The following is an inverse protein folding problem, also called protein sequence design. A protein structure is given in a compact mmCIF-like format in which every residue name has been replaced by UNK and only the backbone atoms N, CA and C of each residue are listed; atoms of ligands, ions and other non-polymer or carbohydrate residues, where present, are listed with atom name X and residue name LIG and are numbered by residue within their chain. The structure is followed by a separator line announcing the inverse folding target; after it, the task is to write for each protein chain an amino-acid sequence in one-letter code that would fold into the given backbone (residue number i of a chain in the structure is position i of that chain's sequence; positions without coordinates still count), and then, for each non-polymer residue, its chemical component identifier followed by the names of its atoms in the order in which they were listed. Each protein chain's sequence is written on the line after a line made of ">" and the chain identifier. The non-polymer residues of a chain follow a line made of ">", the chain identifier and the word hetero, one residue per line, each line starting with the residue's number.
data_IF_880583006635
#
_entry.id   IF_880583006635
#
_cell.length_a   1.000
_cell.length_b   1.000
_cell.length_c   1.000
_cell.angle_alpha   90.00
_cell.angle_beta   90.00
_cell.angle_gamma   90.00
#
_symmetry.space_group_name_H-M   'P 1'
#
loop_
_entity.id
_entity.type
_entity.pdbx_description
1 polymer ?
#
# COMPACT_ATOMS: atom_id res chain seq x y z
N UNK A 1 1.40 11.21 -23.94
CA UNK A 1 2.32 9.88 -23.87
C UNK A 1 2.89 8.87 -25.21
N UNK A 2 4.08 9.09 -25.83
CA UNK A 2 4.00 8.45 -27.29
C UNK A 2 3.94 6.93 -26.85
N UNK A 3 3.55 6.39 -27.85
CA UNK A 3 3.59 4.57 -27.83
C UNK A 3 4.71 4.11 -27.33
N UNK A 4 6.15 5.37 -27.32
CA UNK A 4 7.85 4.29 -27.62
C UNK A 4 7.76 4.33 -25.97
N UNK A 5 7.39 5.57 -25.05
CA UNK A 5 7.52 5.69 -23.68
C UNK A 5 6.74 4.81 -23.10
N UNK A 6 5.44 3.83 -23.23
CA UNK A 6 4.67 3.10 -22.51
C UNK A 6 5.62 1.77 -22.83
N UNK A 7 6.15 1.53 -24.11
CA UNK A 7 6.54 0.42 -24.03
C UNK A 7 7.91 0.54 -23.47
N UNK A 8 8.73 1.76 -22.76
CA UNK A 8 10.23 1.36 -22.33
C UNK A 8 9.48 1.25 -20.73
N UNK A 9 8.40 1.73 -20.52
CA UNK A 9 8.22 1.89 -18.84
C UNK A 9 8.03 0.46 -18.22
N UNK A 10 6.93 -0.71 -19.48
CA UNK A 10 6.78 -1.85 -18.86
C UNK A 10 7.92 -2.46 -18.94
N UNK A 11 9.17 -2.27 -19.77
CA UNK A 11 10.03 -2.93 -19.96
C UNK A 11 11.21 -2.47 -18.62
N UNK A 12 11.23 -1.84 -18.35
CA UNK A 12 12.11 -0.95 -17.18
C UNK A 12 10.95 -1.65 -15.91
N UNK A 13 10.11 -1.68 -15.88
CA UNK A 13 9.71 -2.24 -14.61
C UNK A 13 9.71 -3.98 -14.69
N UNK A 14 9.03 -4.83 -15.80
CA UNK A 14 9.37 -6.28 -15.64
C UNK A 14 10.99 -6.43 -15.56
N UNK A 15 11.79 -5.80 -16.56
CA UNK A 15 13.52 -6.25 -15.90
C UNK A 15 13.74 -5.68 -14.00
N UNK A 16 13.02 -4.87 -13.35
CA UNK A 16 13.28 -4.34 -11.96
C UNK A 16 12.59 -5.57 -11.42
N UNK A 17 11.69 -6.01 -11.82
CA UNK A 17 10.71 -6.93 -10.76
C UNK A 17 12.09 -8.68 -11.32
N UNK A 18 12.21 -8.97 -12.34
CA UNK A 18 13.02 -10.02 -12.08
C UNK A 18 14.43 -9.98 -11.84
N UNK A 19 15.01 -8.79 -11.78
CA UNK A 19 16.16 -8.38 -11.00
C UNK A 19 16.16 -8.31 -9.58
N UNK A 20 14.99 -7.96 -9.16
CA UNK A 20 14.58 -8.05 -7.50
C UNK A 20 14.28 -9.56 -7.11
N UNK A 21 13.57 -10.57 -8.03
CA UNK A 21 13.45 -11.75 -8.26
C UNK A 21 14.68 -12.24 -7.60
N UNK A 22 15.95 -12.50 -8.62
CA UNK A 22 17.22 -13.14 -8.83
C UNK A 22 17.75 -12.99 -7.43
N UNK A 23 17.57 -11.65 -7.27
CA UNK A 23 18.82 -11.31 -6.10
C UNK A 23 17.85 -12.11 -5.02
N UNK A 24 16.71 -12.02 -4.85
CA UNK A 24 15.86 -12.47 -3.71
C UNK A 24 16.22 -14.17 -3.53
N UNK A 25 16.03 -15.10 -4.83
CA UNK A 25 16.55 -16.71 -5.30
C UNK A 25 17.92 -16.48 -4.86
N UNK A 26 18.89 -15.72 -4.97
CA UNK A 26 20.78 -15.64 -4.60
C UNK A 26 20.11 -15.72 -3.58
N UNK A 27 19.71 -14.62 -2.36
CA UNK A 27 20.25 -14.32 -0.99
C UNK A 27 19.25 -15.70 -0.26
N UNK A 28 18.36 -16.52 -0.53
CA UNK A 28 17.94 -17.47 -0.45
C UNK A 28 18.49 -18.94 -0.37
N UNK A 29 19.63 -18.91 -1.67
CA UNK A 29 20.31 -20.20 -1.64
C UNK A 29 21.80 -20.10 -1.27
N UNK A 30 22.29 -18.57 -0.30
CA UNK A 30 22.99 -18.06 0.19
C UNK A 30 22.92 -18.59 1.85
N UNK A 31 21.99 -18.45 2.48
CA UNK A 31 21.50 -18.05 3.87
C UNK A 31 20.60 -19.03 4.06
N UNK A 32 19.75 -20.13 3.39
CA UNK A 32 18.88 -21.00 3.66
C UNK A 32 19.64 -22.17 3.90
N UNK A 33 19.50 -22.92 4.42
CA UNK A 33 19.69 -24.66 5.50
C UNK A 33 18.93 -25.67 4.49
N UNK A 34 17.32 -25.23 3.65
CA UNK A 34 17.23 -26.06 2.53
C UNK A 34 16.82 -25.23 1.65
N UNK A 35 17.82 -25.01 0.72
CA UNK A 35 17.77 -23.79 -0.21
C UNK A 35 16.56 -24.32 -1.28
N UNK A 36 16.37 -25.66 -1.56
CA UNK A 36 15.46 -25.74 -2.86
C UNK A 36 13.97 -25.88 -2.33
N UNK A 37 13.74 -26.25 -1.24
CA UNK A 37 12.55 -25.99 -0.77
C UNK A 37 11.75 -24.87 -0.03
N UNK A 38 13.03 -23.32 0.08
CA UNK A 38 12.68 -22.45 0.17
C UNK A 38 12.28 -21.55 -0.89
N UNK A 39 12.73 -22.03 -1.66
CA UNK A 39 12.69 -21.43 -3.12
C UNK A 39 11.53 -21.89 -3.77
N UNK A 40 10.63 -22.64 -3.27
CA UNK A 40 9.25 -23.18 -3.90
C UNK A 40 8.81 -22.56 -3.12
N UNK A 41 8.86 -22.66 -1.73
CA UNK A 41 7.56 -22.50 -1.09
C UNK A 41 7.40 -20.51 -1.23
N UNK A 42 8.98 -19.93 -2.06
CA UNK A 42 8.75 -18.52 -1.73
C UNK A 42 8.40 -17.91 -3.08
N UNK A 43 8.33 -19.02 -4.08
CA UNK A 43 7.79 -18.71 -5.32
C UNK A 43 5.87 -19.35 -5.65
N UNK A 44 6.15 -20.70 -5.24
CA UNK A 44 4.70 -21.57 -5.70
C UNK A 44 3.55 -21.41 -3.98
N UNK A 45 4.00 -20.55 -2.63
CA UNK A 45 3.17 -20.66 -1.40
C UNK A 45 1.94 -19.98 -1.29
N UNK A 46 2.11 -19.08 -2.09
CA UNK A 46 1.75 -17.57 -2.16
C UNK A 46 -0.13 -18.90 -2.82
N UNK A 47 0.37 -19.29 -3.95
CA UNK A 47 -0.80 -20.30 -4.96
C UNK A 47 -1.13 -21.54 -4.42
N UNK A 48 -0.65 -21.91 -3.37
CA UNK A 48 -0.60 -23.64 -2.85
C UNK A 48 -2.17 -23.91 -1.97
N UNK A 49 -2.68 -22.60 -1.69
CA UNK A 49 -3.81 -22.47 -0.89
C UNK A 49 -4.94 -21.43 -1.20
N UNK A 50 -5.86 -21.39 -1.70
CA UNK A 50 -7.09 -20.19 -1.45
C UNK A 50 -6.85 -19.30 -0.34
N UNK A 51 -5.94 -19.91 0.87
CA UNK A 51 -6.21 -19.12 2.23
C UNK A 51 -4.89 -18.10 1.67
N UNK A 52 -3.53 -18.70 1.33
CA UNK A 52 -2.14 -18.03 1.66
C UNK A 52 -2.20 -17.42 0.25
N UNK A 53 -2.91 -17.42 -1.13
CA UNK A 53 -3.60 -16.38 -1.92
C UNK A 53 -4.28 -14.98 -1.57
N UNK A 54 -5.31 -15.83 -0.91
CA UNK A 54 -6.16 -14.25 -0.03
C UNK A 54 -5.33 -13.49 0.98
N UNK A 55 -4.07 -13.91 1.98
CA UNK A 55 -3.56 -13.36 2.26
C UNK A 55 -2.39 -12.34 1.25
N UNK A 56 -2.42 -12.41 0.44
CA UNK A 56 -1.68 -12.43 -0.66
C UNK A 56 -2.30 -10.84 -0.96
N UNK A 57 -3.54 -11.09 -1.17
CA UNK A 57 -4.14 -9.78 -1.40
C UNK A 57 -4.85 -9.34 -0.69
N UNK A 58 -4.97 -9.35 0.37
CA UNK A 58 -5.22 -8.63 1.91
C UNK A 58 -4.16 -7.67 2.25
N UNK A 59 -2.62 -8.29 1.52
CA UNK A 59 -1.79 -7.56 2.04
C UNK A 59 -1.61 -6.05 0.42
N UNK A 60 -1.76 -6.83 -0.72
CA UNK A 60 -1.71 -6.14 -1.47
C UNK A 60 -2.42 -5.17 -2.17
N UNK A 61 -4.10 -5.26 -0.99
CA UNK A 61 -4.80 -4.27 -1.18
C UNK A 61 -4.46 -2.70 -0.99
N UNK A 62 -4.08 -2.25 0.75
CA UNK A 62 -3.43 -1.49 1.06
C UNK A 62 -2.59 -0.71 0.21
N UNK A 63 -1.45 -1.37 -0.42
CA UNK A 63 0.03 -0.80 -1.53
C UNK A 63 -0.84 -0.40 -2.72
N UNK A 64 -1.61 -1.23 -3.21
CA UNK A 64 -2.64 -0.55 -4.37
C UNK A 64 -3.14 0.82 -4.19
N UNK A 65 -3.95 0.93 -3.27
CA UNK A 65 -5.28 1.78 -2.77
C UNK A 65 -3.91 3.24 -2.41
N UNK A 66 -2.86 3.13 -1.61
CA UNK A 66 -1.85 3.96 -1.12
C UNK A 66 -1.02 4.57 -2.32
N UNK A 67 -0.14 3.65 -3.08
CA UNK A 67 0.26 3.80 -4.71
C UNK A 67 -0.72 4.61 -5.56
N UNK A 68 -2.10 4.40 -5.72
CA UNK A 68 -2.91 5.16 -6.12
C UNK A 68 -3.52 6.55 -5.84
N UNK A 69 -3.36 7.12 -4.56
CA UNK A 69 -3.71 8.25 -3.90
C UNK A 69 -2.28 8.74 -4.11
N UNK A 70 -1.38 8.25 -3.56
CA UNK A 70 0.12 8.98 -3.85
C UNK A 70 0.23 9.60 -5.07
N UNK A 71 -0.10 8.63 -6.36
CA UNK A 71 -0.01 9.59 -7.50
C UNK A 71 -1.14 10.32 -8.16
N UNK A 72 -2.18 10.41 -6.94
CA UNK A 72 -3.18 11.94 -7.27
C UNK A 72 -2.07 12.87 -6.72
N UNK A 73 -1.50 12.65 -5.27
CA UNK A 73 -0.93 13.95 -4.70
C UNK A 73 0.45 13.99 -5.64
N UNK A 74 1.69 13.42 -6.45
CA UNK A 74 2.19 13.74 -7.14
C UNK A 74 2.25 14.90 -8.27
N UNK A 75 0.58 14.81 -8.63
CA UNK A 75 -0.05 15.27 -9.85
C UNK A 75 0.05 16.79 -9.30
N UNK A 76 -0.08 17.22 -8.07
CA UNK A 76 -0.38 18.52 -7.40
C UNK A 76 1.36 18.84 -6.46
N UNK A 77 2.40 18.32 -7.45
CA UNK A 77 3.48 18.16 -6.83
C UNK A 77 3.79 18.49 -5.34
N UNK A 78 3.17 17.06 -4.87
CA UNK A 78 3.30 17.43 -3.01
C UNK A 78 3.82 15.79 -3.08
N UNK A 79 4.45 15.79 -1.82
CA UNK A 79 5.17 14.66 -1.29
C UNK A 79 4.38 14.16 0.10
N UNK A 80 3.90 12.91 0.14
CA UNK A 80 3.64 12.20 1.48
C UNK A 80 3.60 11.14 1.50
N UNK A 81 4.53 10.78 2.50
CA UNK A 81 4.83 9.29 3.12
C UNK A 81 3.66 8.79 4.10
N UNK A 82 2.82 9.30 4.44
CA UNK A 82 1.89 8.97 5.49
C UNK A 82 0.38 8.89 4.97
N UNK A 83 0.74 8.31 3.40
CA UNK A 83 -0.55 7.61 3.10
C UNK A 83 -0.99 5.94 3.40
N UNK A 84 0.34 5.13 3.96
CA UNK A 84 0.52 3.92 4.63
C UNK A 84 0.21 4.25 5.68
N UNK A 85 0.33 5.18 6.96
CA UNK A 85 0.16 5.02 8.27
C UNK A 85 -2.01 5.93 7.98
N UNK A 86 -2.15 6.59 7.54
CA UNK A 86 -3.46 7.08 7.12
C UNK A 86 -4.39 6.05 6.66
N UNK A 87 -4.37 5.12 6.02
CA UNK A 87 -4.75 4.16 5.41
C UNK A 87 -5.38 2.93 6.44
N UNK A 88 -4.30 2.70 7.24
CA UNK A 88 -4.73 1.89 9.13
C UNK A 88 -5.24 3.04 9.77
N UNK A 89 -5.18 4.27 10.09
CA UNK A 89 -6.17 4.72 10.65
C UNK A 89 -7.70 4.62 10.69
N UNK A 90 -7.79 5.22 9.04
CA UNK A 90 -8.77 4.87 8.11
C UNK A 90 -9.89 3.72 9.30
N UNK A 91 -8.88 2.67 8.20
CA UNK A 91 -9.49 1.00 9.22
C UNK A 91 -9.63 0.94 10.30
N UNK A 92 -9.01 1.00 11.30
CA UNK A 92 -9.31 1.92 12.56
C UNK A 92 -11.05 2.36 12.45
N UNK A 93 -11.21 3.64 11.64
CA UNK A 93 -12.12 4.02 11.82
C UNK A 93 -13.44 3.20 11.62
N UNK A 94 -13.11 2.61 10.18
CA UNK A 94 -14.04 2.13 9.66
C UNK A 94 -14.83 0.69 10.69
N UNK A 95 -13.59 -0.16 11.36
CA UNK A 95 -13.65 -0.54 12.10
C UNK A 95 -14.50 -0.49 13.14
N UNK A 96 -14.46 0.99 14.05
CA UNK A 96 -15.08 1.59 14.96
C UNK A 96 -17.04 1.25 14.48
N UNK A 97 -16.90 1.92 13.54
CA UNK A 97 -18.49 1.72 12.56
C UNK A 97 -18.90 0.63 12.84
N UNK A 98 -18.02 -0.38 12.34
CA UNK A 98 -18.33 -1.72 12.05
C UNK A 98 -18.73 -2.85 12.98
N UNK A 99 -18.18 -2.29 14.47
CA UNK A 99 -18.85 -3.01 15.44
C UNK A 99 -19.61 -2.23 16.28
N UNK A 100 -19.44 -0.81 16.21
CA UNK A 100 -20.36 -0.09 17.20
C UNK A 100 -22.05 0.28 16.89
N UNK A 101 -22.28 0.80 15.32
CA UNK A 101 -23.35 0.91 14.91
C UNK A 101 -24.02 -0.29 13.52
N UNK A 102 -25.21 -0.45 14.10
CA UNK A 102 -26.22 -1.23 13.66
C UNK A 102 -26.94 -0.86 12.70
N UNK A 103 -26.36 -0.59 11.40
CA UNK A 103 -27.00 -0.30 9.91
C UNK A 103 -27.90 -1.00 9.41
N UNK A 104 -28.40 -1.09 8.05
CA UNK A 104 -29.11 -2.01 7.15
C UNK A 104 -27.84 -2.23 6.09
N UNK A 105 -27.81 -3.94 5.87
CA UNK A 105 -26.48 -4.43 5.48
C UNK A 105 -26.13 -3.76 3.70
N UNK A 106 -26.20 -2.86 3.32
CA UNK A 106 -25.68 -2.15 2.23
C UNK A 106 -25.47 -0.91 2.60
N UNK A 107 -26.14 -0.22 3.70
CA UNK A 107 -25.53 1.22 3.82
C UNK A 107 -24.76 0.66 4.99
N UNK A 108 -24.70 0.51 6.04
CA UNK A 108 -23.23 -0.01 7.15
C UNK A 108 -21.47 -0.18 6.46
N UNK A 109 -21.11 -1.33 5.61
CA UNK A 109 -20.42 -1.01 4.54
C UNK A 109 -19.99 0.09 4.26
N UNK A 110 -20.80 1.34 3.18
CA UNK A 110 -20.93 2.31 3.06
C UNK A 110 -20.44 3.66 3.89
N UNK A 111 -21.17 3.58 4.68
CA UNK A 111 -20.88 4.59 5.83
C UNK A 111 -19.60 4.06 6.99
N UNK A 112 -19.18 2.87 7.02
CA UNK A 112 -17.80 2.29 7.41
C UNK A 112 -16.52 3.09 6.17
N UNK A 113 -16.86 2.92 5.34
CA UNK A 113 -16.15 3.47 4.37
C UNK A 113 -15.43 4.89 4.38
N UNK A 114 -16.87 5.68 4.08
CA UNK A 114 -16.85 6.95 4.47
C UNK A 114 -16.05 7.98 5.98
N UNK A 115 -16.96 6.37 6.47
CA UNK A 115 -16.11 7.04 8.00
C UNK A 115 -14.48 7.09 8.40
N UNK A 116 -13.78 5.81 7.82
CA UNK A 116 -12.72 5.76 7.85
C UNK A 116 -11.74 6.32 6.72
N UNK A 117 -12.22 6.64 5.37
CA UNK A 117 -11.72 8.00 4.66
C UNK A 117 -11.95 9.10 5.30
N UNK A 118 -12.69 9.90 5.90
CA UNK A 118 -12.76 11.17 7.09
C UNK A 118 -11.73 10.97 7.62
N UNK A 119 -11.69 9.96 8.68
CA UNK A 119 -10.50 9.53 9.85
C UNK A 119 -8.92 9.84 8.86
N UNK A 120 -9.04 9.10 7.53
CA UNK A 120 -7.82 8.49 7.23
C UNK A 120 -7.71 10.64 6.48
N UNK A 121 -8.00 10.82 5.95
CA UNK A 121 -8.06 11.93 5.06
C UNK A 121 -7.45 13.40 6.73
N UNK A 122 -8.06 13.16 7.52
CA UNK A 122 -7.92 13.75 8.79
C UNK A 122 -6.19 13.71 8.38
N UNK A 123 -5.59 12.73 8.94
CA UNK A 123 -4.58 12.03 9.46
C UNK A 123 -3.54 12.54 8.64
N UNK A 124 -3.91 12.27 6.96
CA UNK A 124 -2.73 12.93 5.94
C UNK A 124 -2.84 14.08 5.71
N UNK A 125 -3.69 14.99 5.93
CA UNK A 125 -3.74 16.61 6.31
C UNK A 125 -2.89 17.11 7.29
N UNK A 126 -2.67 16.29 8.53
CA UNK A 126 -1.46 16.58 9.05
C UNK A 126 -0.28 17.26 8.57
N UNK A 127 0.61 16.63 7.54
CA UNK A 127 1.73 16.98 7.03
C UNK A 127 1.17 18.33 6.10
N UNK A 128 0.30 18.33 5.71
CA UNK A 128 -0.09 19.94 5.01
C UNK A 128 -0.41 20.72 5.47
N UNK A 129 -1.24 20.59 6.48
CA UNK A 129 -1.25 21.77 7.95
C UNK A 129 -0.05 22.26 8.29
N UNK A 130 0.90 21.38 8.40
CA UNK A 130 2.28 21.59 9.26
C UNK A 130 2.97 22.58 8.49
N UNK A 131 3.04 21.78 6.91
CA UNK A 131 3.73 22.86 5.86
C UNK A 131 3.18 24.26 5.52
N UNK A 132 1.90 24.20 5.81
CA UNK A 132 1.52 25.81 5.61
C UNK A 132 1.60 26.51 6.52
N UNK A 133 1.55 26.25 7.81
CA UNK A 133 1.41 26.87 9.27
C UNK A 133 2.96 27.25 9.53
N UNK A 134 3.90 26.36 9.53
CA UNK A 134 5.35 26.57 9.94
C UNK A 134 6.43 26.32 8.77
N UNK A 135 6.28 25.69 7.33
CA UNK A 135 7.02 25.46 6.44
C UNK A 135 7.85 24.67 6.24
N UNK A 136 7.53 23.60 7.34
CA UNK A 136 8.26 22.18 7.36
C UNK A 136 7.92 21.38 6.08
N UNK A 137 9.38 20.39 5.96
CA UNK A 137 8.99 19.51 4.87
C UNK A 137 8.17 18.61 5.35
N UNK A 138 7.09 18.24 4.03
CA UNK A 138 5.98 17.16 3.75
C UNK A 138 6.65 16.03 3.79
N UNK A 139 7.88 15.92 3.44
CA UNK A 139 8.35 14.73 3.79
C UNK A 139 8.92 13.90 5.12
N UNK A 140 9.19 14.77 6.06
CA UNK A 140 9.81 14.51 7.30
C UNK A 140 8.72 14.71 7.85
N UNK A 141 7.88 15.52 8.12
CA UNK A 141 6.42 15.14 8.70
C UNK A 141 5.32 14.27 8.75
N UNK A 142 5.29 13.60 7.03
CA UNK A 142 5.12 12.88 7.32
C UNK A 142 5.48 11.17 6.86
N UNK A 143 6.89 11.06 7.46
CA UNK A 143 7.63 9.80 7.79
C UNK A 143 7.50 9.68 9.27
N UNK A 144 7.22 10.52 10.59
CA UNK A 144 6.93 10.50 11.77
C UNK A 144 5.84 9.40 11.85
N UNK A 145 4.53 9.61 11.25
CA UNK A 145 3.44 8.83 10.84
C UNK A 145 3.46 7.04 10.63
#
# INVERSE_FOLDING_TARGET
>A
MTKSQRLFEVYRTGLAIIIALLIALVIILLVSDVPWEAMKIFLFGPLDSLRHFGNVLEMMVPLLFTGLAISVMFSASQFNLGAEGAFFFGAIGAAFVAVNWNLPPVIHPTVAILWGGLIGSIFCGIPGILKVKWGSSELVSSLMF
#
